data_IF_887516390932
#
_entry.id   IF_887516390932
#
_cell.length_a   1.000
_cell.length_b   1.000
_cell.length_c   1.000
_cell.angle_alpha   90.00
_cell.angle_beta   90.00
_cell.angle_gamma   90.00
#
_symmetry.space_group_name_H-M   'P 1'
#
loop_
_entity.id
_entity.type
_entity.pdbx_description
1 polymer ?
#
# COMPACT_ATOMS: atom_id res chain seq x y z
N UNK A 1 -32.71 6.01 9.47
CA UNK A 1 -33.32 4.67 8.64
C UNK A 1 -33.27 3.57 9.44
N UNK A 2 -33.98 2.92 9.68
CA UNK A 2 -33.78 1.35 10.26
C UNK A 2 -32.76 0.44 9.21
N UNK A 3 -32.15 -0.37 9.82
CA UNK A 3 -30.89 -1.18 9.80
C UNK A 3 -31.08 -2.40 10.20
N UNK A 4 -30.60 -3.37 9.61
CA UNK A 4 -30.58 -4.69 10.36
C UNK A 4 -29.05 -4.99 9.88
N UNK A 5 -28.09 -5.40 10.82
CA UNK A 5 -27.17 -6.18 10.37
C UNK A 5 -27.05 -7.21 10.98
N UNK A 6 -26.47 -8.42 9.70
CA UNK A 6 -26.59 -9.39 9.58
C UNK A 6 -24.90 -10.17 9.69
N UNK A 7 -24.65 -10.85 10.82
CA UNK A 7 -23.19 -11.26 9.96
C UNK A 7 -22.92 -12.60 10.15
N UNK A 8 -22.44 -13.23 9.09
CA UNK A 8 -21.80 -14.89 8.77
C UNK A 8 -20.57 -15.07 8.68
N UNK A 9 -20.44 -16.33 9.06
CA UNK A 9 -18.94 -16.68 8.86
C UNK A 9 -17.87 -15.61 10.15
N UNK A 10 -18.58 -15.60 11.54
CA UNK A 10 -17.56 -15.02 12.30
C UNK A 10 -16.58 -16.03 12.83
N UNK A 11 -16.07 -17.15 12.69
CA UNK A 11 -15.23 -17.89 12.92
C UNK A 11 -14.42 -18.28 11.84
N UNK A 12 -14.46 -17.51 10.56
CA UNK A 12 -13.09 -17.01 9.42
C UNK A 12 -12.30 -16.64 10.38
N UNK A 13 -10.77 -17.63 10.12
CA UNK A 13 -9.73 -17.03 10.62
C UNK A 13 -9.21 -15.45 9.64
N UNK A 14 -8.50 -14.83 10.45
CA UNK A 14 -7.48 -13.58 9.64
C UNK A 14 -6.83 -13.19 10.29
N UNK A 15 -5.65 -13.06 9.68
CA UNK A 15 -4.54 -12.64 10.62
C UNK A 15 -4.70 -11.21 11.52
N UNK A 16 -4.42 -10.65 12.29
CA UNK A 16 -4.95 -10.00 13.28
C UNK A 16 -4.44 -8.43 12.53
N UNK A 17 -3.18 -9.00 11.78
CA UNK A 17 -2.23 -7.18 11.14
C UNK A 17 -3.57 -6.69 9.89
N UNK A 18 -4.43 -7.61 9.48
CA UNK A 18 -5.10 -7.96 8.12
C UNK A 18 -6.51 -7.30 9.25
N UNK A 19 -7.06 -7.54 10.39
CA UNK A 19 -8.27 -7.38 10.81
C UNK A 19 -7.59 -6.18 11.57
N UNK A 20 -6.52 -5.32 11.95
CA UNK A 20 -6.32 -3.96 12.13
C UNK A 20 -6.36 -3.15 10.87
N UNK A 21 -5.72 -3.83 9.95
CA UNK A 21 -6.14 -2.62 8.89
C UNK A 21 -7.09 -2.88 8.42
N UNK A 22 -8.48 -3.78 8.53
CA UNK A 22 -9.19 -4.08 7.51
C UNK A 22 -11.05 -2.79 8.49
N UNK A 23 -10.47 -2.86 9.73
CA UNK A 23 -11.13 -1.91 10.74
C UNK A 23 -11.94 -0.63 10.12
N UNK A 24 -11.21 0.44 9.61
CA UNK A 24 -11.66 1.66 9.25
C UNK A 24 -12.50 1.34 7.57
N UNK A 25 -11.52 0.97 6.54
CA UNK A 25 -12.33 0.55 5.56
C UNK A 25 -14.00 -0.42 5.87
N UNK A 26 -14.05 -1.01 6.43
CA UNK A 26 -15.40 -1.99 6.60
C UNK A 26 -16.54 -0.85 6.96
N UNK A 27 -16.24 -0.15 8.40
CA UNK A 27 -17.04 1.18 9.09
C UNK A 27 -17.23 2.34 7.88
N UNK A 28 -16.31 2.45 7.10
CA UNK A 28 -16.54 2.95 5.69
C UNK A 28 -17.56 2.62 4.96
N UNK A 29 -17.30 0.98 4.52
CA UNK A 29 -18.91 0.76 3.75
C UNK A 29 -20.11 0.98 4.27
N UNK A 30 -19.63 0.31 5.59
CA UNK A 30 -21.10 -0.01 5.94
C UNK A 30 -21.82 1.64 6.10
N UNK A 31 -21.33 2.36 6.60
CA UNK A 31 -21.72 4.27 6.48
C UNK A 31 -22.30 4.17 5.46
N UNK A 32 -21.73 3.86 4.09
CA UNK A 32 -21.86 4.25 2.65
C UNK A 32 -23.31 3.99 2.17
N UNK A 33 -23.26 2.49 2.79
CA UNK A 33 -24.54 0.85 2.47
C UNK A 33 -25.38 2.31 3.33
N UNK A 34 -25.45 2.79 4.87
CA UNK A 34 -26.55 3.01 5.36
C UNK A 34 -27.20 4.52 4.38
N UNK A 35 -26.31 5.47 4.03
CA UNK A 35 -25.90 7.01 4.30
C UNK A 35 -26.89 6.99 2.93
N UNK A 36 -26.15 6.18 1.64
CA UNK A 36 -26.29 6.34 0.24
C UNK A 36 -27.19 5.51 -0.01
N UNK A 37 -27.10 3.57 0.43
CA UNK A 37 -27.32 2.65 -0.34
C UNK A 37 -28.98 2.62 0.11
N UNK A 38 -28.76 2.18 1.42
CA UNK A 38 -30.50 2.18 2.09
C UNK A 38 -31.69 3.29 1.76
N UNK A 39 -32.45 3.16 1.21
CA UNK A 39 -33.56 3.95 1.02
C UNK A 39 -34.32 4.56 2.11
N UNK A 40 -34.67 5.84 2.43
CA UNK A 40 -35.75 5.96 3.27
C UNK A 40 -36.79 5.09 3.38
N UNK A 41 -37.52 5.26 4.89
CA UNK A 41 -38.61 3.80 4.74
C UNK A 41 -39.91 3.94 3.71
N UNK A 42 -40.27 5.36 3.64
CA UNK A 42 -41.70 5.46 2.55
C UNK A 42 -41.30 5.19 0.85
N UNK A 43 -40.04 5.43 0.61
CA UNK A 43 -39.54 5.24 -0.37
C UNK A 43 -39.34 3.81 -0.83
N UNK A 44 -38.43 2.75 0.60
CA UNK A 44 -38.19 0.93 0.42
C UNK A 44 -40.17 0.59 0.39
N UNK A 45 -41.20 1.22 0.99
CA UNK A 45 -42.42 1.22 1.01
C UNK A 45 -43.14 1.23 -0.49
N UNK A 46 -42.88 2.27 -0.56
CA UNK A 46 -43.53 2.33 -2.12
C UNK A 46 -42.58 1.69 -3.57
N UNK A 47 -41.75 1.05 -3.27
CA UNK A 47 -40.70 0.14 -4.01
C UNK A 47 -40.97 -1.49 -3.42
N UNK A 48 -42.04 -1.68 -2.78
CA UNK A 48 -42.12 -3.07 -2.05
C UNK A 48 -41.55 -3.78 -1.37
N UNK A 49 -40.67 -2.94 -0.70
CA UNK A 49 -39.05 -3.12 0.26
C UNK A 49 -39.77 -3.38 1.50
N UNK A 50 -39.15 -4.17 2.74
CA UNK A 50 -39.33 -3.66 4.36
C UNK A 50 -39.23 -2.33 4.51
N UNK A 51 -39.36 -1.92 5.76
CA UNK A 51 -39.48 -0.78 6.36
C UNK A 51 -38.18 -0.38 6.68
N UNK A 52 -37.42 -1.46 7.39
CA UNK A 52 -35.97 -1.88 7.68
C UNK A 52 -35.09 -2.63 6.44
N UNK A 53 -34.37 -1.84 6.42
CA UNK A 53 -33.14 -2.66 5.13
C UNK A 53 -32.24 -3.56 5.96
N UNK A 54 -31.74 -3.92 4.92
CA UNK A 54 -30.92 -5.12 5.47
C UNK A 54 -29.15 -4.90 5.19
N UNK A 55 -28.20 -5.32 6.24
CA UNK A 55 -26.70 -5.20 5.62
C UNK A 55 -26.22 -6.07 5.82
N UNK A 56 -25.94 -7.22 4.79
CA UNK A 56 -25.13 -8.63 5.11
C UNK A 56 -23.59 -8.13 5.33
N UNK A 57 -23.16 -8.27 5.89
CA UNK A 57 -21.60 -8.49 6.65
C UNK A 57 -21.13 -10.34 6.56
N UNK A 58 -20.66 -10.99 5.16
CA UNK A 58 -20.32 -12.38 5.62
C UNK A 58 -18.80 -12.28 5.52
N UNK A 59 -17.83 -13.13 5.82
CA UNK A 59 -16.42 -13.77 5.30
C UNK A 59 -16.44 -15.56 5.42
N UNK A 60 -15.94 -15.65 4.45
CA UNK A 60 -15.18 -17.10 4.02
C UNK A 60 -13.99 -17.00 3.86
N UNK A 61 -13.57 -18.54 4.53
CA UNK A 61 -12.36 -18.43 3.53
C UNK A 61 -12.14 -19.43 2.33
N UNK A 62 -12.18 -19.02 1.18
CA UNK A 62 -11.75 -19.52 0.32
C UNK A 62 -10.83 -19.96 -0.81
N UNK A 63 -10.47 -21.35 -0.95
CA UNK A 63 -9.01 -21.50 -1.17
C UNK A 63 -7.46 -21.20 -0.38
N UNK A 64 -7.44 -19.56 -0.75
CA UNK A 64 -5.92 -19.22 -0.28
C UNK A 64 -6.22 -17.69 -0.32
N UNK A 65 -7.66 -17.88 -0.41
CA UNK A 65 -8.06 -15.72 0.12
C UNK A 65 -8.54 -16.64 1.29
N UNK A 66 -9.07 -15.33 2.14
CA UNK A 66 -10.42 -15.04 2.88
C UNK A 66 -11.12 -13.31 1.85
N UNK A 67 -12.56 -14.18 1.70
CA UNK A 67 -13.75 -13.07 1.14
C UNK A 67 -14.06 -12.98 1.64
N UNK A 68 -14.42 -11.11 2.36
CA UNK A 68 -15.29 -10.99 2.97
C UNK A 68 -16.28 -10.00 1.74
N UNK A 69 -17.51 -10.26 2.25
CA UNK A 69 -18.49 -9.18 1.52
C UNK A 69 -19.55 -8.67 2.20
N UNK A 70 -19.61 -7.47 1.81
CA UNK A 70 -20.59 -6.66 2.06
C UNK A 70 -21.76 -6.42 1.19
N UNK A 71 -23.35 -6.36 1.71
CA UNK A 71 -24.70 -6.86 0.62
C UNK A 71 -25.58 -5.98 1.50
N UNK A 72 -26.10 -4.48 0.64
CA UNK A 72 -27.26 -4.39 1.30
C UNK A 72 -28.58 -4.29 0.01
N UNK A 73 -29.64 -4.31 0.52
CA UNK A 73 -30.92 -4.54 -0.31
C UNK A 73 -31.08 -3.28 -0.82
N UNK A 74 -30.28 -1.86 -0.66
CA UNK A 74 -30.98 -0.77 -1.03
C UNK A 74 -30.81 -0.32 -2.37
N UNK A 75 -30.98 0.77 -3.55
CA UNK A 75 -31.28 1.18 -4.58
C UNK A 75 -30.30 0.75 -5.47
N UNK A 76 -29.05 -0.05 -5.07
CA UNK A 76 -27.77 -0.34 -5.72
C UNK A 76 -27.40 1.33 -6.39
N UNK A 77 -26.39 1.26 -7.32
CA UNK A 77 -25.41 2.23 -7.68
C UNK A 77 -25.98 2.39 -9.04
N UNK A 78 -26.51 4.01 -9.48
CA UNK A 78 -26.69 4.49 -10.82
C UNK A 78 -25.44 4.47 -11.77
N UNK A 79 -25.21 3.14 -12.79
CA UNK A 79 -24.02 3.04 -13.20
C UNK A 79 -23.66 4.33 -14.42
N UNK A 80 -24.94 5.00 -14.81
CA UNK A 80 -25.02 5.70 -15.89
C UNK A 80 -24.37 7.47 -14.83
N UNK A 81 -24.78 7.53 -14.03
CA UNK A 81 -24.37 8.57 -12.88
C UNK A 81 -22.60 8.42 -12.79
N UNK A 82 -22.19 7.27 -12.77
CA UNK A 82 -20.76 6.74 -12.45
C UNK A 82 -20.04 6.74 -13.91
N UNK A 83 -20.59 7.11 -14.68
CA UNK A 83 -19.88 7.46 -15.88
C UNK A 83 -19.98 8.63 -16.33
N UNK A 84 -21.20 9.60 -16.22
CA UNK A 84 -21.22 11.07 -16.41
C UNK A 84 -20.22 11.43 -15.30
N UNK A 85 -19.78 11.39 -13.79
CA UNK A 85 -19.10 11.91 -12.88
C UNK A 85 -17.07 11.46 -14.10
N UNK A 86 -17.49 10.40 -14.60
CA UNK A 86 -16.23 9.77 -14.43
C UNK A 86 -15.24 10.69 -16.11
N UNK A 87 -16.30 10.85 -16.42
CA UNK A 87 -16.62 11.78 -17.93
C UNK A 87 -15.71 13.13 -17.16
N UNK A 88 -16.61 13.81 -16.75
CA UNK A 88 -16.46 15.49 -15.78
C UNK A 88 -14.69 15.32 -15.28
N UNK A 89 -14.34 14.22 -14.54
CA UNK A 89 -13.57 14.10 -13.92
C UNK A 89 -12.01 13.69 -14.63
N UNK A 90 -12.21 13.47 -16.13
CA UNK A 90 -11.18 13.07 -17.33
C UNK A 90 -10.77 11.60 -16.98
N UNK A 91 -11.12 10.41 -15.86
CA UNK A 91 -11.21 9.02 -15.80
C UNK A 91 -11.61 8.39 -17.47
N UNK A 92 -12.56 8.91 -17.39
CA UNK A 92 -13.14 8.06 -19.05
C UNK A 92 -12.68 9.46 -19.99
N UNK A 93 -12.23 8.65 -21.07
CA UNK A 93 -12.58 9.13 -22.74
C UNK A 93 -13.85 9.68 -23.16
N UNK A 94 -14.22 10.41 -23.87
CA UNK A 94 -15.68 10.24 -24.51
C UNK A 94 -15.27 9.62 -26.04
N UNK A 95 -16.67 8.78 -25.70
CA UNK A 95 -16.93 7.64 -26.88
C UNK A 95 -16.20 6.25 -26.03
N UNK A 96 -15.75 6.03 -25.27
CA UNK A 96 -15.40 5.48 -24.62
C UNK A 96 -16.76 4.19 -23.81
N UNK A 97 -16.64 2.73 -24.65
CA UNK A 97 -17.89 1.80 -24.43
C UNK A 97 -17.56 1.44 -22.89
N UNK A 98 -18.05 1.44 -21.88
CA UNK A 98 -17.65 0.45 -20.70
C UNK A 98 -18.85 -0.31 -20.23
N UNK A 99 -18.60 -1.39 -20.37
CA UNK A 99 -20.26 -1.96 -19.41
C UNK A 99 -20.06 -1.64 -18.30
N UNK A 100 -21.81 -1.85 -18.00
CA UNK A 100 -22.08 -1.14 -16.40
C UNK A 100 -21.50 -1.52 -15.37
N UNK A 101 -20.92 -3.09 -15.65
CA UNK A 101 -19.96 -3.95 -14.90
C UNK A 101 -18.28 -2.81 -14.26
N UNK A 102 -17.66 -2.44 -15.95
CA UNK A 102 -16.98 -2.13 -15.22
C UNK A 102 -16.70 -0.45 -15.07
N UNK A 103 -17.86 0.03 -15.36
CA UNK A 103 -18.36 1.68 -15.48
C UNK A 103 -18.35 1.90 -13.72
N UNK A 104 -19.45 0.74 -12.82
CA UNK A 104 -19.34 0.70 -11.26
C UNK A 104 -17.87 0.67 -10.85
N UNK A 105 -16.57 -0.65 -11.22
CA UNK A 105 -15.49 -0.23 -10.73
C UNK A 105 -14.31 1.29 -10.89
N UNK A 106 -15.12 1.86 -11.68
CA UNK A 106 -14.67 3.24 -11.72
C UNK A 106 -14.64 4.38 -10.02
N UNK A 107 -15.53 3.46 -9.22
CA UNK A 107 -16.18 4.03 -8.09
C UNK A 107 -14.35 3.80 -7.07
N UNK A 108 -13.66 2.87 -7.20
CA UNK A 108 -12.14 2.75 -6.89
C UNK A 108 -11.25 3.47 -7.55
N UNK A 109 -11.26 3.97 -8.27
CA UNK A 109 -10.22 5.02 -8.65
C UNK A 109 -10.18 5.80 -7.96
N UNK A 110 -8.77 6.44 -7.87
CA UNK A 110 -8.40 7.77 -6.69
C UNK A 110 -8.95 9.02 -6.98
N UNK A 111 -9.67 9.48 -5.88
CA UNK A 111 -9.93 11.05 -6.29
C UNK A 111 -11.25 10.29 -7.56
N UNK A 112 -12.15 9.51 -7.34
CA UNK A 112 -13.85 9.40 -7.39
C UNK A 112 -14.37 9.62 -6.45
N UNK A 113 -15.11 10.90 -6.60
CA UNK A 113 -15.95 11.02 -5.26
C UNK A 113 -17.70 11.33 -5.88
N UNK A 114 -18.57 10.52 -5.79
CA UNK A 114 -20.30 10.95 -6.23
C UNK A 114 -20.52 12.47 -5.46
N UNK A 115 -20.15 12.88 -4.29
CA UNK A 115 -20.33 13.82 -4.07
C UNK A 115 -20.40 15.54 -4.91
N UNK A 116 -21.70 16.18 -4.96
CA UNK A 116 -21.58 17.26 -5.74
C UNK A 116 -21.25 18.42 -4.88
N UNK A 117 -20.50 18.69 -3.58
CA UNK A 117 -20.46 20.05 -2.72
C UNK A 117 -19.46 19.13 -1.91
N UNK A 118 -18.46 19.37 -1.64
CA UNK A 118 -17.77 19.85 -0.09
C UNK A 118 -18.30 20.62 0.62
N UNK A 119 -19.18 19.43 1.36
CA UNK A 119 -19.54 20.65 2.71
C UNK A 119 -18.52 20.15 3.98
N UNK A 120 -18.28 21.55 4.47
CA UNK A 120 -17.55 21.61 5.51
C UNK A 120 -17.51 20.97 6.92
N UNK A 121 -18.12 19.94 6.87
CA UNK A 121 -17.94 19.25 8.58
C UNK A 121 -16.85 18.07 8.38
N UNK A 122 -16.15 17.38 7.06
CA UNK A 122 -15.68 16.10 6.94
C UNK A 122 -14.70 16.66 6.64
N UNK A 123 -13.93 17.52 5.71
CA UNK A 123 -12.45 18.05 5.63
C UNK A 123 -11.89 17.39 5.16
N UNK A 124 -11.98 16.57 4.37
CA UNK A 124 -11.41 15.80 2.49
C UNK A 124 -12.54 14.73 1.98
N UNK A 125 -12.79 15.28 1.59
CA UNK A 125 -14.05 14.02 0.50
C UNK A 125 -13.96 12.77 0.77
N UNK A 126 -13.68 12.04 1.75
CA UNK A 126 -13.57 10.90 2.05
C UNK A 126 -14.34 9.89 1.18
N UNK A 127 -14.24 9.46 0.24
CA UNK A 127 -15.13 8.77 -1.24
C UNK A 127 -14.43 7.48 -0.71
N UNK A 128 -14.36 6.26 -1.32
CA UNK A 128 -14.11 4.88 -1.72
C UNK A 128 -12.14 4.96 -1.32
N UNK A 129 -11.87 6.31 -1.48
CA UNK A 129 -10.08 6.33 -1.36
C UNK A 129 -9.56 5.86 -0.48
N UNK A 130 -10.24 5.35 1.05
CA UNK A 130 -10.17 5.26 2.39
C UNK A 130 -9.61 3.39 1.74
N UNK A 131 -10.80 2.64 1.54
CA UNK A 131 -11.07 1.80 1.14
C UNK A 131 -10.13 1.21 0.22
N UNK A 132 -9.75 1.76 -0.84
CA UNK A 132 -8.82 1.66 -2.15
C UNK A 132 -7.40 1.80 -1.57
N UNK A 133 -6.83 2.50 -1.04
CA UNK A 133 -5.65 2.83 -0.17
C UNK A 133 -5.38 1.56 0.56
N UNK A 134 -6.74 0.89 1.40
CA UNK A 134 -6.20 -0.07 2.74
C UNK A 134 -5.92 -1.56 1.77
N UNK A 135 -7.30 -1.89 0.71
CA UNK A 135 -7.00 -2.64 0.05
C UNK A 135 -5.45 -2.69 -0.57
N UNK A 136 -5.12 -1.87 -1.63
CA UNK A 136 -3.50 -1.62 -1.91
C UNK A 136 -2.43 -1.96 -1.04
N UNK A 137 -2.58 -1.39 0.22
CA UNK A 137 -1.88 -2.16 1.16
C UNK A 137 -1.70 -3.38 1.45
N UNK A 138 -2.73 -3.82 1.89
CA UNK A 138 -3.54 -5.53 1.68
C UNK A 138 -2.65 -6.29 1.06
N UNK A 139 -2.29 -5.59 -0.31
CA UNK A 139 -2.22 -6.32 -1.58
C UNK A 139 -3.74 -7.06 -2.01
N UNK A 140 -4.94 -6.55 -1.49
CA UNK A 140 -5.87 -7.07 -1.64
C UNK A 140 -6.65 -6.71 -2.95
N UNK A 141 -7.87 -7.36 -3.26
CA UNK A 141 -8.30 -6.63 -4.64
C UNK A 141 -10.19 -6.32 -3.85
N UNK A 142 -10.39 -5.41 -4.46
CA UNK A 142 -12.25 -4.98 -4.02
C UNK A 142 -12.57 -4.97 -5.12
N UNK A 143 -14.55 -5.46 -5.29
CA UNK A 143 -15.24 -5.28 -6.18
C UNK A 143 -16.38 -4.70 -6.00
N UNK A 144 -17.15 -4.24 -6.73
CA UNK A 144 -18.64 -3.94 -6.78
C UNK A 144 -19.08 -4.54 -7.57
N UNK A 145 -21.05 -4.82 -7.38
CA UNK A 145 -21.45 -5.43 -7.79
C UNK A 145 -23.03 -5.08 -7.79
N UNK A 146 -24.15 -4.40 -8.76
CA UNK A 146 -24.74 -4.07 -7.90
C UNK A 146 -25.94 -3.97 -9.30
N UNK A 147 -27.23 -4.28 -8.47
CA UNK A 147 -28.41 -4.14 -9.29
C UNK A 147 -29.57 -2.81 -8.71
N UNK A 148 -29.72 -2.17 -9.52
CA UNK A 148 -30.69 -0.90 -9.65
C UNK A 148 -31.93 -1.41 -8.58
N UNK A 149 -32.64 -0.89 -7.57
CA UNK A 149 -33.55 -1.15 -7.03
C UNK A 149 -33.48 -2.34 -6.18
N UNK A 150 -32.07 -3.12 -6.22
CA UNK A 150 -31.97 -4.26 -5.65
C UNK A 150 -30.98 -4.66 -4.37
N UNK A 151 -29.50 -3.66 -4.40
CA UNK A 151 -29.16 -3.26 -4.19
C UNK A 151 -27.53 -3.61 -4.21
N UNK A 152 -26.67 -3.40 -3.54
CA UNK A 152 -24.98 -3.54 -3.71
C UNK A 152 -24.10 -4.76 -3.19
N UNK A 153 -23.53 -5.27 -3.60
CA UNK A 153 -22.40 -6.11 -3.26
C UNK A 153 -20.90 -5.76 -3.40
N UNK A 154 -20.53 -5.41 -2.28
CA UNK A 154 -18.90 -5.16 -2.16
C UNK A 154 -18.25 -6.44 -1.73
N UNK A 155 -17.19 -6.70 -2.48
CA UNK A 155 -16.69 -7.90 -2.49
C UNK A 155 -15.11 -7.63 -2.19
N UNK A 156 -14.73 -8.07 -0.98
CA UNK A 156 -12.72 -7.81 -1.08
C UNK A 156 -12.35 -9.51 -1.15
N UNK A 157 -11.26 -9.54 -1.57
CA UNK A 157 -10.47 -10.61 -1.50
C UNK A 157 -9.09 -10.48 -0.79
N UNK A 158 -8.66 -11.20 0.27
CA UNK A 158 -7.69 -10.65 0.81
C UNK A 158 -6.72 -12.03 0.81
N UNK A 159 -4.93 -11.62 0.23
CA UNK A 159 -4.41 -13.20 0.55
C UNK A 159 -4.59 -13.55 2.46
N UNK A 160 -4.28 -15.29 2.16
CA UNK A 160 -4.62 -15.81 3.50
C UNK A 160 -3.44 -15.52 4.40
N UNK A 161 -1.98 -15.41 3.92
CA UNK A 161 -0.41 -14.88 3.81
C UNK A 161 -0.04 -13.42 4.31
N UNK A 162 0.49 -13.13 5.04
CA UNK A 162 1.51 -11.99 4.45
C UNK A 162 2.33 -12.30 3.88
N UNK A 163 3.00 -11.03 2.98
CA UNK A 163 3.73 -11.54 1.48
C UNK A 163 5.21 -12.25 2.39
N UNK A 164 5.52 -12.97 1.82
CA UNK A 164 6.57 -13.87 2.27
C UNK A 164 7.63 -13.34 1.00
N UNK A 165 9.27 -12.17 1.18
CA UNK A 165 10.49 -11.68 0.21
C UNK A 165 11.23 -12.30 1.00
N UNK A 166 12.28 -13.06 -0.18
CA UNK A 166 13.83 -12.90 -0.29
C UNK A 166 14.59 -11.75 -0.04
N UNK A 167 15.13 -11.77 1.25
CA UNK A 167 15.87 -10.33 1.47
C UNK A 167 17.50 -10.66 1.54
N UNK A 168 18.43 -10.08 1.31
CA UNK A 168 20.09 -9.75 1.61
C UNK A 168 19.89 -8.96 2.74
N UNK A 169 20.39 -9.29 3.98
CA UNK A 169 20.56 -9.30 5.06
C UNK A 169 21.89 -8.33 5.48
N UNK A 170 22.15 -7.13 5.91
CA UNK A 170 23.25 -6.54 5.96
C UNK A 170 22.82 -5.49 7.06
N UNK A 171 24.51 -5.46 8.05
CA UNK A 171 24.56 -4.71 9.33
C UNK A 171 25.31 -3.17 8.45
N UNK A 172 24.45 -1.94 9.25
CA UNK A 172 24.64 -0.53 8.91
C UNK A 172 24.97 0.40 10.52
N UNK A 173 26.37 0.32 11.07
CA UNK A 173 26.23 0.72 12.16
C UNK A 173 26.09 -0.19 13.23
N UNK A 174 25.09 -0.08 14.18
CA UNK A 174 24.90 -1.20 15.24
C UNK A 174 23.32 -1.61 14.79
N UNK A 175 22.85 -1.57 13.69
CA UNK A 175 21.47 -1.61 12.71
C UNK A 175 21.77 -2.47 12.07
N UNK A 176 20.41 -3.57 11.94
CA UNK A 176 20.31 -4.63 10.74
C UNK A 176 18.95 -3.64 10.08
N UNK A 177 19.63 -3.82 8.13
CA UNK A 177 18.47 -3.82 7.05
C UNK A 177 18.55 -5.14 6.83
N UNK A 178 17.45 -4.87 5.63
CA UNK A 178 17.09 -5.64 5.02
C UNK A 178 16.88 -4.82 2.99
N UNK A 179 17.53 -5.64 2.47
CA UNK A 179 17.24 -4.92 0.90
C UNK A 179 16.43 -6.26 0.34
N UNK A 180 15.60 -5.99 -0.55
CA UNK A 180 15.05 -7.12 -1.64
C UNK A 180 15.91 -7.94 -2.62
N UNK A 181 16.35 -9.10 -2.21
CA UNK A 181 17.26 -9.47 -2.56
C UNK A 181 17.19 -9.44 -4.74
N UNK A 182 15.66 -9.64 -4.79
CA UNK A 182 15.47 -9.75 -6.73
C UNK A 182 16.29 -8.14 -6.87
N UNK A 183 16.64 -6.70 -6.13
CA UNK A 183 16.99 -5.92 -6.74
C UNK A 183 18.64 -5.84 -6.39
N UNK A 184 19.22 -7.03 -5.68
CA UNK A 184 20.24 -7.26 -5.54
C UNK A 184 21.38 -7.61 -6.30
N UNK A 185 21.97 -7.17 -7.80
CA UNK A 185 23.06 -7.77 -8.87
C UNK A 185 23.79 -8.37 -8.36
N UNK A 186 24.69 -7.51 -7.41
CA UNK A 186 26.02 -8.32 -6.64
C UNK A 186 26.30 -7.83 -5.37
N UNK A 187 27.54 -8.14 -4.89
CA UNK A 187 27.87 -8.13 -3.69
C UNK A 187 29.79 -8.04 -3.27
N UNK A 188 30.23 -7.02 -3.44
CA UNK A 188 31.97 -6.99 -3.11
C UNK A 188 32.23 -6.47 -2.35
N UNK A 189 33.57 -7.02 -1.92
CA UNK A 189 34.31 -6.00 -0.54
C UNK A 189 35.38 -5.31 -1.76
N UNK A 190 35.18 -3.76 -0.94
CA UNK A 190 36.33 -2.85 -1.14
C UNK A 190 36.79 -2.09 -0.25
N UNK A 191 38.20 -1.46 -0.76
CA UNK A 191 38.72 -0.54 0.10
C UNK A 191 38.25 0.78 0.13
N UNK A 192 37.68 1.52 1.11
CA UNK A 192 37.60 3.28 1.06
C UNK A 192 38.32 3.98 0.15
N UNK A 193 39.32 3.83 -0.04
CA UNK A 193 40.54 4.70 -0.46
C UNK A 193 40.17 4.36 -2.24
N UNK A 194 39.35 3.27 -2.69
CA UNK A 194 38.91 3.22 -3.98
C UNK A 194 37.61 3.54 -4.69
N UNK A 195 36.77 4.54 -3.52
CA UNK A 195 35.94 5.31 -3.78
C UNK A 195 36.43 6.60 -4.45
N UNK A 196 36.35 6.88 -5.94
CA UNK A 196 36.45 7.96 -6.67
C UNK A 196 35.48 9.34 -6.64
N UNK A 197 35.47 10.63 -6.39
CA UNK A 197 34.41 11.51 -6.37
C UNK A 197 34.26 12.18 -7.86
N UNK A 198 33.58 12.04 -8.17
CA UNK A 198 33.12 12.76 -9.52
C UNK A 198 32.16 13.47 -9.77
N UNK A 199 31.53 14.70 -10.05
CA UNK A 199 30.93 15.57 -10.10
C UNK A 199 29.92 15.53 -8.78
N UNK A 200 30.71 15.91 -7.90
CA UNK A 200 30.47 15.84 -6.38
C UNK A 200 29.89 14.80 -5.64
N UNK A 201 30.06 13.03 -6.23
CA UNK A 201 29.67 12.32 -5.89
C UNK A 201 31.04 11.21 -5.83
N UNK A 202 30.23 10.31 -5.00
CA UNK A 202 31.10 9.12 -4.90
C UNK A 202 30.82 8.15 -5.81
N UNK A 203 31.95 7.71 -6.64
CA UNK A 203 31.50 6.31 -7.77
C UNK A 203 32.76 5.42 -7.34
N UNK A 204 32.38 3.90 -7.67
CA UNK A 204 32.89 2.49 -7.28
C UNK A 204 33.37 2.33 -8.99
N UNK A 205 34.35 1.80 -9.02
CA UNK A 205 34.54 0.90 -9.99
C UNK A 205 34.79 -0.49 -10.33
N UNK A 206 33.04 -0.70 -10.24
CA UNK A 206 32.72 -2.52 -10.51
C UNK A 206 33.14 -3.11 -11.89
N UNK A 207 34.04 -3.78 -12.44
CA UNK A 207 34.84 -4.39 -13.50
C UNK A 207 35.06 -2.97 -14.07
N UNK A 208 34.28 -2.97 -15.58
CA UNK A 208 34.51 -2.13 -16.27
C UNK A 208 33.89 -0.85 -16.35
N UNK A 209 32.75 -0.85 -15.20
CA UNK A 209 32.04 0.27 -15.39
C UNK A 209 31.92 1.18 -13.98
N UNK A 210 31.88 2.54 -14.30
CA UNK A 210 31.46 3.23 -12.99
C UNK A 210 30.31 3.36 -12.31
N UNK A 211 29.95 2.61 -11.23
CA UNK A 211 28.80 2.89 -10.47
C UNK A 211 28.37 3.87 -9.67
N UNK A 212 27.80 4.68 -9.46
CA UNK A 212 27.53 5.79 -8.57
C UNK A 212 26.98 5.43 -7.20
N UNK A 213 27.52 5.67 -6.29
CA UNK A 213 27.59 5.28 -5.04
C UNK A 213 27.23 5.70 -3.91
N UNK A 214 26.92 5.47 -2.47
CA UNK A 214 25.31 5.64 -1.54
C UNK A 214 25.92 5.39 -0.01
N UNK A 215 26.40 6.02 0.99
CA UNK A 215 27.02 5.64 2.02
C UNK A 215 25.54 5.50 2.57
N UNK A 216 24.94 3.85 2.99
CA UNK A 216 23.80 4.11 3.56
C UNK A 216 23.78 4.29 5.48
N UNK A 217 24.85 4.54 5.69
CA UNK A 217 24.87 5.23 7.08
C UNK A 217 24.50 6.97 6.79
N UNK A 218 25.13 7.48 6.11
CA UNK A 218 24.78 8.78 5.51
C UNK A 218 22.92 8.83 5.29
N UNK A 219 22.79 7.85 4.74
CA UNK A 219 21.55 7.78 4.46
C UNK A 219 20.27 7.78 5.69
N UNK A 220 21.06 7.40 6.41
CA UNK A 220 19.99 7.31 8.14
C UNK A 220 20.87 7.89 8.94
N UNK A 221 21.27 8.68 8.83
CA UNK A 221 21.88 9.62 9.48
C UNK A 221 22.96 8.91 10.69
N UNK A 222 23.58 7.87 10.39
CA UNK A 222 23.94 6.84 11.46
C UNK A 222 25.53 7.45 11.15
N UNK A 223 26.46 7.33 12.58
CA UNK A 223 28.09 6.79 12.35
C UNK A 223 28.03 6.24 11.23
N UNK A 224 29.33 6.92 10.69
CA UNK A 224 29.94 6.23 9.49
C UNK A 224 30.54 4.51 10.31
N UNK A 225 30.85 3.77 9.76
CA UNK A 225 31.52 2.76 10.39
C UNK A 225 33.31 3.25 9.80
N UNK A 226 33.73 2.62 11.34
CA UNK A 226 35.72 2.69 10.85
C UNK A 226 35.99 1.46 10.36
N UNK A 227 37.27 1.87 9.80
CA UNK A 227 38.36 0.68 8.92
C UNK A 227 38.38 0.78 7.56
N UNK A 228 39.37 0.24 7.03
CA UNK A 228 39.92 0.43 5.63
C UNK A 228 39.39 -0.15 4.24
N UNK A 229 38.11 -0.99 4.90
CA UNK A 229 37.51 -2.00 4.02
C UNK A 229 36.12 -1.91 4.49
N UNK A 230 35.07 -1.94 3.57
CA UNK A 230 33.67 -2.07 3.96
C UNK A 230 33.11 -3.21 2.91
N UNK A 231 31.87 -3.25 2.57
CA UNK A 231 30.98 -4.08 1.71
C UNK A 231 29.68 -3.60 0.67
N UNK A 232 29.90 -3.30 -0.89
CA UNK A 232 29.06 -2.68 -1.64
C UNK A 232 28.07 -3.54 -2.37
N UNK A 233 26.92 -3.64 -1.83
CA UNK A 233 25.52 -3.87 -2.67
C UNK A 233 25.35 -3.04 -3.62
N UNK A 234 25.54 -3.94 -4.95
CA UNK A 234 25.38 -3.15 -6.08
C UNK A 234 23.49 -3.90 -6.42
N UNK A 235 22.70 -2.64 -6.56
CA UNK A 235 21.51 -2.73 -7.06
C UNK A 235 20.76 -2.80 -8.01
N UNK A 236 20.30 -2.90 -8.84
CA UNK A 236 19.59 -2.72 -10.15
C UNK A 236 18.27 -2.56 -10.63
N UNK A 237 17.56 -1.10 -11.37
CA UNK A 237 16.66 -0.68 -11.92
C UNK A 237 17.18 -0.30 -13.14
N UNK A 238 16.32 -1.86 -13.91
CA UNK A 238 16.49 -2.02 -15.34
C UNK A 238 18.25 -1.65 -15.79
N UNK A 239 18.25 -0.92 -16.38
CA UNK A 239 20.03 -0.94 -16.85
C UNK A 239 20.49 0.17 -15.73
N UNK A 240 19.76 0.74 -14.74
CA UNK A 240 20.99 1.48 -13.64
C UNK A 240 21.30 0.84 -13.06
N UNK A 241 22.55 1.25 -12.24
CA UNK A 241 22.99 0.46 -11.00
C UNK A 241 23.69 1.72 -9.93
N UNK A 242 23.29 1.32 -9.02
CA UNK A 242 23.78 2.27 -7.77
C UNK A 242 24.58 1.24 -6.79
N UNK A 243 25.45 1.88 -6.48
CA UNK A 243 26.42 1.00 -4.80
C UNK A 243 25.58 1.57 -3.69
N UNK A 244 25.41 0.44 -2.73
CA UNK A 244 24.99 0.68 -1.28
C UNK A 244 26.41 0.98 -0.39
N UNK A 245 26.87 1.15 0.52
CA UNK A 245 27.68 0.88 1.61
C UNK A 245 27.46 0.06 3.00
N UNK A 246 27.61 -0.93 3.11
CA UNK A 246 27.26 -1.96 4.03
C UNK A 246 28.42 -2.35 4.93
N UNK A 247 28.60 -2.50 6.37
CA UNK A 247 29.46 -2.69 6.89
C UNK A 247 29.86 -4.08 7.16
N UNK A 248 28.70 -5.05 6.95
CA UNK A 248 28.51 -6.32 6.81
C UNK A 248 26.89 -7.07 6.08
N UNK A 249 27.78 -8.20 5.34
CA UNK A 249 26.67 -8.81 4.69
C UNK A 249 26.22 -10.42 5.76
N UNK A 250 25.08 -10.37 6.56
CA UNK A 250 24.68 -11.37 7.01
C UNK A 250 24.20 -12.76 6.48
N UNK A 251 23.79 -12.22 5.41
CA UNK A 251 22.81 -13.04 4.03
C UNK A 251 21.78 -13.76 4.08
N UNK A 252 21.16 -14.09 2.75
CA UNK A 252 19.92 -13.84 1.99
C UNK A 252 18.81 -15.18 3.76
N UNK A 253 17.66 -14.44 3.91
CA UNK A 253 16.73 -14.85 4.44
C UNK A 253 15.43 -14.54 3.67
N UNK A 254 14.77 -15.51 3.79
CA UNK A 254 13.32 -15.39 3.68
C UNK A 254 12.18 -14.49 5.10
N UNK A 255 11.93 -13.45 4.82
CA UNK A 255 11.29 -13.03 5.68
C UNK A 255 9.54 -12.33 5.19
N UNK A 256 8.24 -12.34 6.35
CA UNK A 256 7.20 -11.49 6.61
C UNK A 256 7.60 -10.25 6.11
N UNK A 257 7.09 -9.66 4.94
CA UNK A 257 7.22 -7.89 4.84
C UNK A 257 5.86 -7.47 5.55
N UNK A 258 5.49 -6.14 6.39
CA UNK A 258 4.66 -5.94 7.25
C UNK A 258 4.89 -4.28 6.53
N UNK A 259 3.75 -3.60 5.64
CA UNK A 259 3.58 -2.17 5.56
C UNK A 259 3.80 -1.10 6.58
N UNK A 260 4.90 -0.19 6.74
CA UNK A 260 4.93 0.87 8.09
C UNK A 260 3.63 1.80 7.05
N UNK A 261 2.90 2.31 8.31
CA UNK A 261 1.74 3.33 8.37
C UNK A 261 2.53 4.52 7.77
N UNK A 262 1.26 5.15 7.50
CA UNK A 262 2.10 6.64 6.10
C UNK A 262 2.62 7.71 7.35
N UNK A 263 2.47 7.57 8.60
CA UNK A 263 2.95 8.42 9.52
C UNK A 263 4.48 8.14 9.43
N UNK A 264 4.87 6.65 9.42
CA UNK A 264 6.47 6.36 9.69
C UNK A 264 6.78 6.57 8.46
N UNK A 265 6.22 6.18 7.28
CA UNK A 265 7.13 6.31 5.82
C UNK A 265 6.93 7.87 5.57
N UNK A 266 6.12 8.71 6.07
CA UNK A 266 6.56 10.40 5.38
C UNK A 266 7.78 10.84 5.51
N UNK A 267 8.66 10.25 6.68
CA UNK A 267 9.97 11.46 6.85
C UNK A 267 10.87 10.25 6.38
N UNK A 268 10.64 8.97 6.47
CA UNK A 268 12.15 8.42 5.96
C UNK A 268 12.42 7.71 4.68
N UNK A 269 12.62 8.07 3.74
CA UNK A 269 13.19 8.05 2.37
C UNK A 269 14.07 6.72 2.37
N UNK A 270 13.24 5.97 1.64
CA UNK A 270 14.56 4.84 0.83
C UNK A 270 14.14 3.34 2.10
N UNK A 271 12.44 3.22 2.70
CA UNK A 271 11.69 1.80 3.40
C UNK A 271 10.51 2.08 2.79
N UNK A 272 10.48 0.74 2.60
CA UNK A 272 9.39 -0.10 1.74
C UNK A 272 8.35 -1.04 2.76
N UNK A 273 8.92 -1.04 3.87
CA UNK A 273 8.43 -1.89 4.95
C UNK A 273 9.42 -2.47 6.08
N UNK A 274 8.51 -3.19 6.80
CA UNK A 274 9.58 -3.48 8.07
C UNK A 274 9.28 -5.03 8.07
N UNK A 275 10.14 -5.95 9.04
CA UNK A 275 9.89 -7.44 9.17
C UNK A 275 10.14 -7.87 10.32
N UNK A 276 9.47 -8.44 11.24
CA UNK A 276 10.27 -9.24 12.52
C UNK A 276 11.03 -10.14 12.55
N UNK A 277 12.25 -10.35 12.88
CA UNK A 277 12.87 -11.67 12.94
C UNK A 277 12.50 -12.77 14.45
N UNK A 278 12.92 -13.75 13.69
CA UNK A 278 12.53 -15.08 15.33
C UNK A 278 13.19 -15.02 16.25
N UNK A 279 13.86 -13.54 16.73
CA UNK A 279 14.21 -13.08 17.99
C UNK A 279 13.77 -11.90 17.86
N UNK A 280 12.38 -11.37 17.50
CA UNK A 280 11.63 -10.13 17.66
C UNK A 280 12.49 -8.79 17.39
N UNK A 281 13.41 -8.83 16.74
CA UNK A 281 13.70 -7.72 16.24
C UNK A 281 13.15 -7.05 15.09
N UNK A 282 12.62 -5.96 15.09
CA UNK A 282 12.22 -5.42 13.80
C UNK A 282 13.66 -4.49 13.13
N UNK A 283 13.27 -5.08 11.81
CA UNK A 283 14.29 -4.81 11.05
C UNK A 283 13.58 -4.04 9.70
N UNK A 284 14.19 -3.08 9.21
CA UNK A 284 13.74 -2.47 7.98
C UNK A 284 14.24 -2.94 6.77
N UNK A 285 13.21 -3.12 5.86
CA UNK A 285 13.09 -3.24 4.66
C UNK A 285 13.20 -2.08 3.80
N UNK A 286 14.18 -2.04 2.76
CA UNK A 286 15.08 -0.84 1.93
C UNK A 286 13.92 -0.74 0.45
N UNK A 287 13.37 0.22 0.08
CA UNK A 287 12.79 0.83 -0.91
C UNK A 287 14.17 1.62 -2.04
N UNK A 288 14.66 -0.08 -2.43
CA UNK A 288 15.67 0.58 -3.42
C UNK A 288 14.98 1.37 -4.75
N UNK A 289 13.71 1.63 -5.18
CA UNK A 289 13.11 2.08 -6.34
C UNK A 289 13.40 3.72 -6.16
N UNK A 290 13.09 4.44 -4.40
CA UNK A 290 12.82 5.50 -4.25
C UNK A 290 14.51 6.11 -3.93
N UNK A 291 15.60 5.28 -3.99
CA UNK A 291 17.03 5.36 -3.63
C UNK A 291 17.56 5.59 -5.05
N UNK A 292 16.89 5.29 -6.12
CA UNK A 292 17.15 5.76 -7.40
C UNK A 292 16.21 7.57 -7.63
N UNK A 293 15.29 7.33 -7.49
CA UNK A 293 14.80 8.88 -7.39
C UNK A 293 14.95 9.74 -6.52
N UNK A 294 14.93 9.81 -5.05
CA UNK A 294 15.67 10.89 -4.11
C UNK A 294 16.61 11.46 -4.23
N UNK A 295 17.80 10.89 -5.48
CA UNK A 295 18.78 11.50 -6.48
C UNK A 295 18.03 13.01 -7.02
N UNK A 296 16.81 12.71 -7.38
CA UNK A 296 16.73 14.28 -8.18
C UNK A 296 16.53 15.16 -6.90
N UNK A 297 16.58 15.26 -5.99
CA UNK A 297 15.52 16.25 -4.91
C UNK A 297 16.83 17.08 -3.74
N UNK A 298 18.03 16.43 -3.04
CA UNK A 298 18.84 16.56 -2.40
C UNK A 298 20.01 17.78 -3.38
N UNK A 299 19.59 18.87 -3.39
CA UNK A 299 20.63 20.12 -3.49
C UNK A 299 20.10 20.83 -1.56
N UNK A 300 19.56 20.36 -0.93
CA UNK A 300 19.74 21.05 0.60
C UNK A 300 19.53 19.59 1.35
N UNK A 301 20.29 19.91 2.25
CA UNK A 301 20.69 19.12 3.97
C UNK A 301 19.14 19.00 4.56
N UNK A 302 18.36 18.05 4.99
CA UNK A 302 18.05 18.03 6.21
C UNK A 302 17.90 16.46 6.73
N UNK A 303 18.14 16.77 8.26
CA UNK A 303 18.94 15.77 8.47
C UNK A 303 17.25 15.10 9.44
N UNK A 304 17.39 13.80 9.42
CA UNK A 304 15.99 13.67 10.06
C UNK A 304 16.48 12.92 11.57
N UNK A 305 16.64 13.37 13.05
CA UNK A 305 16.88 12.77 13.72
C UNK A 305 15.64 12.37 14.36
N UNK A 306 15.96 10.57 14.80
CA UNK A 306 15.01 10.02 15.34
C UNK A 306 15.68 9.92 16.99
N UNK A 307 14.73 10.76 17.71
CA UNK A 307 15.00 10.59 18.96
C UNK A 307 13.87 9.69 19.53
N UNK A 308 14.09 8.86 20.41
CA UNK A 308 12.66 8.27 21.09
C UNK A 308 11.86 9.01 21.94
#
# INVERSE_FOLDING_TARGET
>A
KSVELVLQGEDTRVDKAVIDELGEPLVHLIRNAVDHGIEAPAVRKARGKSETGTLLLSAAQESNQVVITLVDDGAGIDAASVRQKALERGLLQAGEALSDREAIQLIFTEGFSTASAVTDVSGRGVGLDVVVRSMERLNALIEAETIPGAGTKFTLQLPLTLAIISVLMVDVGAHVYALPSGAVVESLRYARRDLVRMNGRDTLRVRDRIVPFVHLADLFGLPEAEGEHAYAVIVGRGEKRLGLSVDRLRGQQDVVIKALDAVVSNPVVGIAGATILGDGRVVLILDVASLFEGRRSRGGKSRVTAEA
#
